data_IF_452895159730
#
_entry.id   IF_452895159730
#
_cell.length_a   1.000
_cell.length_b   1.000
_cell.length_c   1.000
_cell.angle_alpha   90.00
_cell.angle_beta   90.00
_cell.angle_gamma   90.00
#
_symmetry.space_group_name_H-M   'P 1'
#
loop_
_entity.id
_entity.type
_entity.pdbx_description
1 polymer ?
#
# COMPACT_ATOMS: atom_id res chain seq x y z
N UNK A 1 14.16 -13.98 8.45
CA UNK A 1 15.40 -14.03 7.91
C UNK A 1 15.52 -12.27 7.26
N UNK A 2 15.49 -11.70 8.69
CA UNK A 2 15.99 -9.91 8.06
C UNK A 2 16.96 -10.00 6.60
N UNK A 3 16.64 -9.43 6.16
CA UNK A 3 17.81 -9.37 4.82
C UNK A 3 18.44 -8.12 5.34
N UNK A 4 19.46 -7.68 5.45
CA UNK A 4 20.32 -6.92 5.84
C UNK A 4 19.94 -5.90 4.43
N UNK A 5 19.70 -4.67 5.39
CA UNK A 5 19.12 -3.81 4.04
C UNK A 5 19.96 -3.29 3.25
N UNK A 6 19.64 -3.08 1.97
CA UNK A 6 20.66 -2.65 0.80
C UNK A 6 21.23 -1.54 0.65
N UNK A 7 22.37 -1.04 0.83
CA UNK A 7 22.94 0.19 1.62
C UNK A 7 22.44 1.15 0.25
N UNK A 8 22.33 0.78 -1.38
CA UNK A 8 21.84 1.20 -2.21
C UNK A 8 20.77 1.66 -2.09
N UNK A 9 19.98 1.23 -1.75
CA UNK A 9 18.55 1.46 -1.43
C UNK A 9 18.17 2.55 -0.62
N UNK A 10 18.81 2.12 1.15
CA UNK A 10 19.04 2.99 1.70
C UNK A 10 19.37 4.43 1.42
N UNK A 11 20.26 4.53 0.69
CA UNK A 11 20.33 5.79 0.18
C UNK A 11 19.48 6.57 -0.44
N UNK A 12 18.42 5.78 -1.01
CA UNK A 12 17.78 6.54 -2.24
C UNK A 12 16.16 6.25 -1.72
N UNK A 13 16.04 6.34 -0.13
CA UNK A 13 14.72 6.59 0.73
C UNK A 13 14.88 8.45 1.25
N UNK A 14 13.49 8.55 1.02
CA UNK A 14 13.25 10.04 1.47
C UNK A 14 13.25 9.64 2.91
N UNK A 15 13.14 11.15 3.54
CA UNK A 15 13.00 11.16 4.78
C UNK A 15 11.46 10.82 4.95
N UNK A 16 11.44 10.15 6.00
CA UNK A 16 10.78 9.21 7.24
C UNK A 16 10.08 8.14 5.91
N UNK A 17 10.88 8.01 5.18
CA UNK A 17 10.38 6.74 4.34
C UNK A 17 11.20 5.13 4.57
N UNK A 18 10.19 4.60 5.09
CA UNK A 18 10.36 3.37 5.73
C UNK A 18 9.83 2.21 4.43
N UNK A 19 10.57 0.94 4.68
CA UNK A 19 10.39 -0.20 4.43
C UNK A 19 9.58 -0.92 4.73
N UNK A 20 8.91 -1.66 4.01
CA UNK A 20 7.70 -2.40 5.03
C UNK A 20 7.81 -3.49 4.55
N UNK A 21 8.07 -4.19 2.97
CA UNK A 21 8.34 -5.17 2.83
C UNK A 21 9.29 -5.42 1.89
N UNK A 22 9.87 -6.74 1.73
CA UNK A 22 10.82 -6.74 0.59
C UNK A 22 10.91 -8.35 0.21
N UNK A 23 10.40 -8.56 -1.25
CA UNK A 23 10.47 -9.62 -1.84
C UNK A 23 11.64 -10.18 -3.28
N UNK A 24 12.16 -10.90 -3.09
CA UNK A 24 13.15 -11.12 -3.78
C UNK A 24 12.90 -12.27 -4.45
N UNK A 25 13.00 -12.19 -6.01
CA UNK A 25 13.22 -13.95 -6.84
C UNK A 25 14.19 -14.87 -6.60
N UNK A 26 13.52 -15.74 -6.50
CA UNK A 26 13.56 -17.12 -6.13
C UNK A 26 14.98 -17.48 -6.40
N UNK A 27 16.04 -17.82 -6.17
CA UNK A 27 17.09 -18.16 -6.38
C UNK A 27 17.39 -19.75 -7.48
N UNK A 28 16.74 -20.31 -6.83
CA UNK A 28 16.48 -22.06 -7.51
C UNK A 28 15.56 -22.24 -8.15
N UNK A 29 14.24 -21.36 -8.14
CA UNK A 29 12.74 -21.93 -8.66
C UNK A 29 12.79 -21.36 -10.32
N UNK A 30 12.01 -22.12 -10.97
CA UNK A 30 11.80 -21.61 -12.27
C UNK A 30 11.73 -20.00 -12.85
N UNK A 31 12.38 -20.01 -13.75
CA UNK A 31 12.48 -18.03 -13.46
C UNK A 31 13.00 -17.30 -12.26
N UNK A 32 13.94 -18.32 -11.46
CA UNK A 32 14.90 -17.69 -11.00
C UNK A 32 16.22 -17.30 -11.51
N UNK A 33 17.12 -16.76 -10.83
CA UNK A 33 18.41 -15.76 -10.79
C UNK A 33 19.59 -16.30 -9.46
N UNK A 34 20.35 -17.13 -9.90
CA UNK A 34 21.17 -17.31 -8.77
C UNK A 34 22.25 -16.40 -8.41
N UNK A 35 22.96 -15.61 -8.94
CA UNK A 35 23.98 -14.84 -9.36
C UNK A 35 23.38 -13.03 -9.05
N UNK A 36 22.10 -12.99 -9.72
CA UNK A 36 21.25 -11.79 -9.87
C UNK A 36 20.23 -11.32 -9.56
N UNK A 37 19.85 -11.90 -8.44
CA UNK A 37 17.88 -12.05 -7.79
C UNK A 37 17.43 -10.40 -8.47
N UNK A 38 16.32 -10.21 -8.92
CA UNK A 38 15.79 -9.32 -9.02
C UNK A 38 14.50 -9.17 -7.40
N UNK A 39 14.68 -7.86 -7.01
CA UNK A 39 13.97 -7.61 -5.37
C UNK A 39 12.71 -6.28 -6.10
N UNK A 40 11.89 -6.46 -5.37
CA UNK A 40 10.92 -5.32 -4.83
C UNK A 40 10.99 -4.61 -3.45
N UNK A 41 11.14 -3.95 -3.50
CA UNK A 41 11.34 -2.94 -1.84
C UNK A 41 9.51 -2.33 -1.97
N UNK A 42 8.94 -2.61 -0.97
CA UNK A 42 7.50 -1.59 -0.65
C UNK A 42 7.88 -0.74 0.47
N UNK A 43 8.04 0.59 -0.08
CA UNK A 43 8.36 1.37 1.17
C UNK A 43 6.58 1.92 1.49
N UNK A 44 6.42 2.87 2.57
CA UNK A 44 5.03 3.65 3.23
C UNK A 44 4.78 4.96 1.67
N UNK A 45 5.55 4.86 0.83
CA UNK A 45 5.94 5.87 -0.28
C UNK A 45 5.72 5.58 -1.65
N UNK A 46 6.67 4.43 -1.99
CA UNK A 46 6.73 3.98 -3.52
C UNK A 46 6.71 2.06 -3.39
N UNK A 47 7.10 2.11 -4.35
CA UNK A 47 7.90 0.64 -5.15
C UNK A 47 9.25 1.11 -5.74
N UNK A 48 10.29 0.48 -4.99
CA UNK A 48 11.28 0.41 -6.05
C UNK A 48 11.81 -1.18 -6.26
N UNK A 49 12.02 -1.26 -7.54
CA UNK A 49 12.11 -2.75 -8.20
C UNK A 49 14.04 -2.09 -8.46
N UNK A 50 14.45 -3.00 -8.15
CA UNK A 50 16.22 -3.59 -8.68
C UNK A 50 16.35 -4.71 -9.40
N UNK A 51 17.10 -4.59 -10.20
CA UNK A 51 17.47 -5.80 -11.27
C UNK A 51 19.11 -5.47 -11.35
N UNK A 52 19.82 -6.28 -10.81
CA UNK A 52 20.84 -6.15 -11.09
C UNK A 52 21.66 -6.94 -12.09
N UNK A 53 22.63 -6.22 -12.70
CA UNK A 53 23.49 -6.64 -13.79
C UNK A 53 24.87 -6.93 -13.40
N UNK A 54 25.37 -7.81 -14.30
CA UNK A 54 26.46 -7.61 -13.94
C UNK A 54 27.67 -8.37 -12.74
N UNK A 55 26.81 -9.46 -12.08
CA UNK A 55 26.70 -10.08 -11.13
C UNK A 55 26.52 -9.05 -9.85
N UNK A 56 26.23 -7.56 -9.80
CA UNK A 56 25.49 -6.94 -8.77
C UNK A 56 26.75 -5.83 -9.34
N UNK A 57 27.52 -5.87 -9.57
CA UNK A 57 28.13 -4.64 -10.12
C UNK A 57 27.65 -3.15 -10.56
N UNK A 58 26.16 -4.03 -10.91
CA UNK A 58 25.56 -2.30 -11.81
C UNK A 58 23.90 -2.64 -11.15
N UNK A 59 23.19 -1.70 -10.89
CA UNK A 59 21.69 -2.24 -10.80
C UNK A 59 20.91 -1.31 -12.03
N UNK A 60 20.21 -1.67 -12.45
CA UNK A 60 18.99 -1.14 -12.60
C UNK A 60 17.89 -0.70 -11.83
N UNK A 61 17.45 0.89 -11.58
CA UNK A 61 16.40 0.39 -10.41
C UNK A 61 15.10 1.68 -11.14
N UNK A 62 14.43 1.03 -10.83
CA UNK A 62 12.76 1.18 -11.12
C UNK A 62 12.25 1.89 -10.00
N UNK A 63 11.56 3.24 -9.62
CA UNK A 63 11.09 3.52 -8.76
C UNK A 63 9.46 3.28 -9.08
N UNK A 64 8.64 3.64 -8.66
CA UNK A 64 7.25 3.49 -8.75
C UNK A 64 6.35 3.99 -8.17
N UNK A 65 6.07 5.40 -8.39
CA UNK A 65 4.76 6.00 -7.40
C UNK A 65 2.99 4.86 -7.47
N UNK A 66 2.50 4.55 -6.05
CA UNK A 66 1.31 3.91 -5.82
C UNK A 66 0.12 4.71 -6.67
N UNK A 67 0.33 5.90 -6.74
CA UNK A 67 -0.73 6.53 -7.71
C UNK A 67 -0.64 6.10 -9.05
N UNK A 68 1.16 5.67 -9.70
CA UNK A 68 0.38 5.50 -11.08
C UNK A 68 0.83 4.12 -11.42
N UNK A 69 0.66 3.76 -10.33
CA UNK A 69 0.13 1.67 -10.92
C UNK A 69 -1.07 1.69 -11.27
N UNK A 70 -1.69 1.18 -12.56
CA UNK A 70 -2.30 1.20 -13.20
C UNK A 70 -2.94 -0.46 -13.09
N UNK A 71 -1.50 -1.55 -13.06
CA UNK A 71 -2.05 -2.98 -12.84
C UNK A 71 -1.38 -3.97 -12.11
N UNK A 72 -1.60 -4.95 -11.39
CA UNK A 72 -0.74 -5.35 -10.42
C UNK A 72 -1.22 -6.94 -11.07
N UNK A 73 -0.97 -8.01 -11.59
CA UNK A 73 -0.86 -9.39 -11.66
C UNK A 73 -0.70 -10.06 -11.51
N UNK A 74 -0.68 -11.75 -10.79
CA UNK A 74 -0.28 -12.57 -10.50
C UNK A 74 -0.40 -14.14 -11.07
N UNK A 75 0.31 -14.10 -11.75
CA UNK A 75 0.79 -15.37 -12.97
C UNK A 75 1.19 -17.00 -11.74
N UNK A 76 0.32 -17.21 -10.89
CA UNK A 76 0.39 -18.54 -10.16
C UNK A 76 1.04 -19.83 -11.02
N UNK A 77 1.66 -20.00 -10.73
CA UNK A 77 2.79 -21.40 -11.33
C UNK A 77 2.44 -23.00 -10.13
N UNK A 78 2.54 -23.94 -10.55
CA UNK A 78 2.94 -25.16 -9.73
C UNK A 78 4.44 -24.96 -8.56
N UNK A 79 5.19 -24.10 -9.29
CA UNK A 79 5.92 -23.99 -8.17
C UNK A 79 6.28 -22.42 -7.28
N UNK A 80 6.14 -21.61 -8.14
CA UNK A 80 6.16 -20.46 -7.79
C UNK A 80 5.42 -19.36 -8.45
N UNK A 81 4.86 -17.87 -8.27
CA UNK A 81 4.39 -17.10 -8.59
C UNK A 81 5.30 -15.91 -9.51
N UNK A 82 5.03 -15.44 -10.37
CA UNK A 82 5.46 -14.75 -10.95
C UNK A 82 4.64 -13.32 -10.86
N UNK A 83 5.07 -11.82 -10.50
CA UNK A 83 4.52 -10.66 -10.22
C UNK A 83 4.50 -10.05 -11.32
N UNK A 84 3.59 -9.18 -12.01
CA UNK A 84 3.81 -8.56 -13.14
C UNK A 84 3.33 -7.19 -12.44
N UNK A 85 3.49 -5.67 -12.61
CA UNK A 85 3.40 -4.55 -11.93
C UNK A 85 3.41 -3.55 -13.81
N UNK A 86 2.19 -2.84 -13.64
CA UNK A 86 2.18 -1.97 -14.89
C UNK A 86 2.02 -0.79 -14.48
N UNK A 87 3.10 0.16 -14.72
CA UNK A 87 2.96 1.71 -14.32
C UNK A 87 1.83 2.18 -15.97
N UNK A 88 1.20 3.29 -15.33
CA UNK A 88 0.93 4.60 -16.37
C UNK A 88 1.74 5.09 -17.03
N UNK A 89 3.13 5.71 -17.00
CA UNK A 89 4.32 6.36 -16.97
C UNK A 89 5.45 5.49 -17.64
N UNK A 90 5.51 4.21 -17.57
CA UNK A 90 6.47 3.23 -18.04
C UNK A 90 5.55 2.19 -19.74
N UNK A 91 6.50 2.00 -20.05
CA UNK A 91 5.98 1.25 -21.64
C UNK A 91 6.09 0.29 -20.97
N UNK A 92 7.23 -0.42 -20.51
CA UNK A 92 7.54 -1.67 -19.68
C UNK A 92 7.26 -1.95 -18.57
N UNK A 93 6.54 -3.81 -18.53
CA UNK A 93 6.05 -4.05 -16.99
C UNK A 93 7.17 -4.59 -16.58
N UNK A 94 6.70 -3.90 -15.12
CA UNK A 94 8.27 -4.42 -13.50
C UNK A 94 7.60 -6.22 -13.65
N UNK A 95 8.88 -6.95 -13.95
CA UNK A 95 8.56 -8.61 -13.54
C UNK A 95 9.31 -8.89 -12.68
N UNK A 96 8.70 -9.44 -11.08
CA UNK A 96 9.33 -10.15 -10.47
C UNK A 96 8.99 -12.10 -10.46
N UNK A 97 9.59 -12.63 -11.11
CA UNK A 97 9.66 -14.06 -11.14
C UNK A 97 9.79 -15.01 -10.14
N UNK A 98 9.69 -16.05 -9.83
CA UNK A 98 10.15 -17.26 -9.20
C UNK A 98 9.45 -16.57 -7.67
N UNK A 99 8.86 -16.34 -7.43
CA UNK A 99 7.99 -15.61 -5.95
C UNK A 99 7.58 -16.98 -4.91
N UNK A 100 7.62 -17.16 -3.57
CA UNK A 100 6.90 -17.73 -2.99
C UNK A 100 5.37 -17.43 -3.17
N UNK A 101 4.55 -18.43 -3.35
CA UNK A 101 3.03 -17.79 -3.33
C UNK A 101 2.37 -16.92 -2.64
N UNK A 102 2.71 -16.87 -1.02
CA UNK A 102 2.30 -16.19 -0.09
C UNK A 102 2.77 -15.27 -0.05
N UNK A 103 4.17 -14.87 -0.47
CA UNK A 103 4.73 -13.78 -0.73
C UNK A 103 4.33 -12.78 -1.57
N UNK A 104 3.66 -13.80 -2.76
CA UNK A 104 3.33 -12.67 -3.81
C UNK A 104 1.95 -12.20 -3.50
N UNK A 105 1.27 -13.27 -2.73
CA UNK A 105 -0.23 -12.78 -2.31
C UNK A 105 0.08 -11.19 -1.18
N UNK A 106 1.14 -11.54 -0.64
CA UNK A 106 1.43 -10.14 0.52
C UNK A 106 1.80 -9.15 -0.43
N UNK A 107 2.68 -9.10 -1.18
CA UNK A 107 3.06 -8.44 -2.46
C UNK A 107 2.00 -7.45 -2.74
N UNK A 108 1.63 -8.32 -3.68
CA UNK A 108 0.38 -7.74 -3.78
C UNK A 108 -1.09 -7.16 -3.60
N UNK A 109 -1.06 -7.18 -1.99
CA UNK A 109 -2.17 -6.77 -1.06
C UNK A 109 -1.33 -5.96 -0.81
N UNK A 110 -0.17 -5.72 -0.21
CA UNK A 110 0.84 -4.27 0.36
C UNK A 110 0.67 -2.99 -0.90
N UNK A 111 1.29 -3.27 -2.18
CA UNK A 111 0.83 -2.70 -3.34
C UNK A 111 -0.92 -2.12 -3.21
N UNK A 112 -1.74 -2.72 -3.42
CA UNK A 112 -3.02 -2.47 -3.34
C UNK A 112 -3.08 -1.28 -2.38
N UNK A 113 -2.77 -1.94 -1.11
CA UNK A 113 -3.13 -0.71 0.17
C UNK A 113 -2.08 0.70 -0.20
N UNK A 114 -1.23 0.61 -0.81
CA UNK A 114 -0.61 1.66 -1.05
C UNK A 114 -1.66 2.92 -2.35
N UNK A 115 -1.62 1.88 -3.03
CA UNK A 115 -2.84 2.19 -4.19
C UNK A 115 -4.22 2.81 -3.84
N UNK A 116 -4.42 2.86 -2.91
CA UNK A 116 -5.65 3.27 -1.65
C UNK A 116 -5.38 4.33 -0.96
N UNK A 117 -4.22 4.33 -0.77
CA UNK A 117 -3.26 6.01 0.15
C UNK A 117 -3.49 5.54 1.70
N UNK A 118 -3.18 4.01 1.93
CA UNK A 118 -3.40 3.48 3.45
C UNK A 118 -2.03 3.03 4.73
N UNK A 119 -0.93 3.91 3.01
CA UNK A 119 0.27 3.84 4.09
C UNK A 119 0.63 5.43 3.97
N UNK A 120 0.12 6.13 4.10
CA UNK A 120 0.27 7.41 4.34
C UNK A 120 0.43 7.58 6.06
N UNK A 121 1.29 7.95 6.69
CA UNK A 121 1.59 8.30 7.77
C UNK A 121 0.43 9.27 8.34
N UNK A 122 -0.57 8.89 9.53
CA UNK A 122 -0.90 10.19 10.54
C UNK A 122 -1.09 11.36 10.73
N UNK A 123 0.08 12.07 9.74
CA UNK A 123 0.89 13.28 10.10
C UNK A 123 0.54 14.09 9.12
N UNK A 124 -0.73 13.95 8.56
CA UNK A 124 -1.72 14.85 8.15
C UNK A 124 -3.70 14.41 7.72
N UNK A 125 -3.45 14.42 9.12
CA UNK A 125 -5.05 14.32 9.48
C UNK A 125 -5.23 15.86 9.86
N UNK A 126 -5.06 16.42 9.02
CA UNK A 126 -5.85 17.20 7.96
C UNK A 126 -6.84 17.06 7.27
N UNK A 127 -8.20 17.09 7.88
CA UNK A 127 -9.43 16.61 7.52
C UNK A 127 -9.54 17.04 6.86
N UNK A 128 -9.40 16.47 5.19
CA UNK A 128 -10.20 16.73 4.71
C UNK A 128 -10.24 15.26 3.37
N UNK A 129 -11.90 15.08 3.19
CA UNK A 129 -12.45 14.66 2.20
C UNK A 129 -13.15 13.48 2.32
N UNK A 130 -14.61 13.40 3.14
CA UNK A 130 -15.84 12.78 2.94
C UNK A 130 -15.80 11.80 2.17
N UNK A 131 -16.07 10.53 2.44
CA UNK A 131 -16.96 9.73 1.07
C UNK A 131 -18.24 9.92 1.16
N UNK A 132 -18.11 10.82 0.17
CA UNK A 132 -20.12 11.09 -0.40
C UNK A 132 -20.47 9.64 -0.72
N UNK A 133 -21.07 9.17 0.18
CA UNK A 133 -22.76 8.51 0.46
C UNK A 133 -23.63 9.26 1.11
N UNK A 134 -24.98 9.35 0.46
CA UNK A 134 -26.19 10.28 1.18
C UNK A 134 -26.52 9.72 2.46
N UNK A 135 -25.53 10.39 3.44
CA UNK A 135 -25.83 10.47 5.30
C UNK A 135 -27.09 9.81 5.35
N UNK A 136 -26.98 8.30 5.75
CA UNK A 136 -28.61 8.34 6.06
C UNK A 136 -28.95 8.44 7.56
N UNK A 137 -29.94 8.36 8.30
CA UNK A 137 -29.79 9.27 9.75
C UNK A 137 -29.25 8.42 10.75
N UNK A 138 -29.10 6.89 10.65
CA UNK A 138 -28.15 5.69 11.50
C UNK A 138 -26.76 6.43 11.53
N UNK A 139 -25.93 7.11 10.13
CA UNK A 139 -24.76 7.51 9.86
C UNK A 139 -24.70 8.84 10.77
N UNK A 140 -25.21 9.79 10.51
CA UNK A 140 -25.65 10.47 11.57
C UNK A 140 -25.43 10.38 12.90
N UNK A 141 -26.30 9.42 13.10
CA UNK A 141 -25.95 9.07 14.73
C UNK A 141 -24.63 8.52 15.93
N UNK A 142 -24.09 8.03 14.63
CA UNK A 142 -23.12 7.38 14.92
C UNK A 142 -21.68 8.64 14.90
N UNK A 143 -21.89 9.76 14.22
CA UNK A 143 -20.78 10.82 13.90
C UNK A 143 -21.22 11.63 15.54
N UNK A 144 -22.35 11.71 15.66
CA UNK A 144 -22.61 12.81 16.61
C UNK A 144 -22.17 11.68 18.06
N UNK A 145 -22.25 10.75 18.26
CA UNK A 145 -21.65 10.13 19.47
C UNK A 145 -20.11 9.98 19.02
N UNK A 146 -19.63 10.09 18.32
CA UNK A 146 -17.69 9.80 18.33
C UNK A 146 -17.54 11.28 19.04
N UNK A 147 -18.58 12.39 18.12
CA UNK A 147 -17.78 13.71 18.60
C UNK A 147 -18.04 14.09 20.22
N UNK A 148 -19.07 13.03 20.87
CA UNK A 148 -19.22 13.49 22.63
C UNK A 148 -17.75 13.08 22.72
N UNK A 149 -17.78 11.34 22.51
CA UNK A 149 -16.76 10.44 22.97
C UNK A 149 -15.55 11.74 23.03
N UNK A 150 -15.19 12.20 22.31
CA UNK A 150 -14.01 13.42 22.01
C UNK A 150 -13.99 14.59 22.70
N UNK A 151 -14.91 14.29 23.34
CA UNK A 151 -15.14 16.29 23.97
C UNK A 151 -15.78 17.10 23.30
N UNK A 152 -15.72 17.53 22.06
CA UNK A 152 -16.13 18.09 20.66
C UNK A 152 -17.24 18.80 21.00
N UNK A 153 -18.57 18.09 21.78
CA UNK A 153 -19.64 18.68 22.08
C UNK A 153 -19.98 18.50 23.63
N UNK A 154 -21.19 19.39 24.16
CA UNK A 154 -21.74 18.75 25.49
C UNK A 154 -22.55 18.36 25.48
N UNK A 155 -22.75 17.66 26.48
CA UNK A 155 -24.35 16.70 27.32
C UNK A 155 -25.15 17.21 26.39
N UNK A 156 -25.71 18.34 26.48
CA UNK A 156 -26.82 19.56 25.88
C UNK A 156 -26.80 19.33 24.95
N UNK A 157 -26.07 19.86 24.12
CA UNK A 157 -26.08 19.44 22.43
C UNK A 157 -25.86 17.98 21.66
N UNK A 158 -24.97 17.25 22.18
CA UNK A 158 -25.41 15.82 21.63
C UNK A 158 -27.69 15.45 22.08
N UNK A 159 -27.96 15.77 23.16
CA UNK A 159 -28.64 15.35 23.36
C UNK A 159 -29.97 15.99 22.51
N UNK A 160 -30.00 17.41 22.25
CA UNK A 160 -30.63 18.29 21.23
C UNK A 160 -30.19 17.47 19.80
N UNK A 161 -29.45 17.03 19.48
CA UNK A 161 -29.06 16.64 18.26
C UNK A 161 -29.46 15.37 17.74
N UNK A 162 -29.28 14.46 18.72
CA UNK A 162 -30.06 13.19 18.84
C UNK A 162 -31.46 13.29 19.13
N UNK A 163 -31.95 13.56 18.99
CA UNK A 163 -34.10 13.95 19.50
C UNK A 163 -33.88 14.27 17.89
N UNK A 164 -33.51 15.46 17.40
CA UNK A 164 -33.81 16.01 15.96
C UNK A 164 -33.60 14.73 14.67
N UNK A 165 -32.20 14.45 14.96
CA UNK A 165 -32.25 12.85 14.11
C UNK A 165 -33.23 11.75 14.03
N UNK A 166 -33.48 11.08 15.09
CA UNK A 166 -35.03 10.56 15.83
C UNK A 166 -35.77 10.98 15.22
N UNK A 167 -36.25 11.98 15.40
CA UNK A 167 -37.42 13.00 14.50
C UNK A 167 -37.19 12.39 13.37
N UNK A 168 -36.24 12.46 12.34
CA UNK A 168 -35.99 12.50 11.02
C UNK A 168 -36.42 10.72 10.82
N UNK A 169 -36.55 10.15 11.71
CA UNK A 169 -36.49 8.62 11.84
C UNK A 169 -37.86 7.82 11.45
N UNK A 170 -38.66 9.25 12.38
CA UNK A 170 -39.84 8.99 12.70
C UNK A 170 -40.82 9.31 12.42
N UNK A 171 -40.76 10.43 10.83
CA UNK A 171 -41.54 10.64 10.66
C UNK A 171 -41.38 10.14 8.82
#
# INVERSE_FOLDING_TARGET
MSAELDPEIKGMLLEGEEILMTAEQGRLRPGGSITTPNTIYITNVRLLFKDPRLFGLRANIVDVNYVDISNVRLKRGILSTEIFLKSRFLSDEVRLPAVDKEVAQQVSGMIHKGMRGEFARPADSRDTGKSNSPDTPVQKLGRIAELKERGLITDDEFSKLKAEILKELQG
#
